data_IF_747388020691
#
_entry.id   IF_747388020691
#
_cell.length_a   1.000
_cell.length_b   1.000
_cell.length_c   1.000
_cell.angle_alpha   90.00
_cell.angle_beta   90.00
_cell.angle_gamma   90.00
#
_symmetry.space_group_name_H-M   'P 1'
#
loop_
_entity.id
_entity.type
_entity.pdbx_description
1 polymer ?
#
# COMPACT_ATOMS: atom_id res chain seq x y z
N UNK A 1 9.96 31.65 -10.73
CA UNK A 1 8.59 31.83 -10.10
C UNK A 1 8.36 31.43 -9.08
N UNK A 2 8.42 32.57 -7.95
CA UNK A 2 8.02 32.37 -6.56
C UNK A 2 6.98 32.59 -6.57
N UNK A 3 6.74 30.97 -5.79
CA UNK A 3 4.52 30.73 -5.64
C UNK A 3 4.44 31.32 -4.21
N UNK A 4 3.53 32.31 -3.88
CA UNK A 4 3.13 32.67 -2.66
C UNK A 4 1.89 31.93 -2.45
N UNK A 5 1.38 31.06 -1.69
CA UNK A 5 0.21 30.38 -1.34
C UNK A 5 -0.01 30.07 0.34
N UNK A 6 -0.90 30.51 0.87
CA UNK A 6 -1.28 30.35 2.68
C UNK A 6 0.07 30.04 3.23
N UNK A 7 1.41 30.68 3.14
CA UNK A 7 2.39 30.45 4.22
C UNK A 7 3.34 29.74 3.73
N UNK A 8 3.28 28.93 2.63
CA UNK A 8 4.49 28.44 1.90
C UNK A 8 5.03 29.47 0.70
N UNK A 9 6.40 29.80 0.30
CA UNK A 9 7.14 29.96 -0.44
C UNK A 9 7.79 28.89 -1.58
N UNK A 10 7.61 28.62 -2.38
CA UNK A 10 7.81 27.36 -3.13
C UNK A 10 8.68 28.27 -4.66
N UNK A 11 10.24 27.83 -4.87
CA UNK A 11 10.60 28.59 -6.29
C UNK A 11 10.19 27.19 -7.43
N UNK A 12 9.66 27.82 -8.48
CA UNK A 12 9.47 26.77 -9.34
C UNK A 12 9.29 27.25 -10.57
N UNK A 13 9.33 26.39 -11.88
CA UNK A 13 9.59 27.22 -13.40
C UNK A 13 7.97 26.65 -14.00
N UNK A 14 7.61 27.26 -15.57
CA UNK A 14 6.54 26.62 -15.71
C UNK A 14 6.68 25.93 -16.60
N UNK A 15 8.09 26.13 -17.64
CA UNK A 15 8.17 24.96 -18.41
C UNK A 15 9.88 24.78 -18.51
N UNK A 16 10.45 23.88 -18.44
CA UNK A 16 12.40 23.76 -18.67
C UNK A 16 12.37 23.21 -19.88
N UNK A 17 13.71 23.42 -20.41
CA UNK A 17 14.73 22.85 -22.08
C UNK A 17 15.81 22.05 -21.38
N UNK A 18 16.21 20.96 -21.73
CA UNK A 18 17.47 20.62 -21.56
C UNK A 18 17.93 20.44 -23.09
N UNK A 19 19.43 21.26 -23.07
CA UNK A 19 20.22 20.87 -24.84
C UNK A 19 20.23 19.88 -25.20
N UNK A 20 20.13 19.24 -26.51
CA UNK A 20 19.69 18.33 -26.78
C UNK A 20 21.02 17.39 -26.60
N UNK A 21 22.08 17.69 -26.55
CA UNK A 21 23.69 16.87 -26.08
C UNK A 21 23.60 16.43 -24.53
N UNK A 22 22.57 16.46 -23.84
CA UNK A 22 22.43 16.15 -22.52
C UNK A 22 20.63 15.86 -21.99
N UNK A 23 20.05 15.56 -23.61
CA UNK A 23 18.53 15.28 -23.52
C UNK A 23 18.51 13.40 -23.02
N UNK A 24 19.57 13.55 -23.87
CA UNK A 24 19.19 11.46 -23.72
C UNK A 24 19.77 11.29 -21.95
N UNK A 25 21.04 12.30 -21.39
CA UNK A 25 20.85 11.65 -20.42
C UNK A 25 20.06 12.20 -18.54
N UNK A 26 19.78 12.83 -19.28
CA UNK A 26 18.22 13.45 -18.12
C UNK A 26 16.99 12.39 -18.28
N UNK A 27 16.90 11.69 -17.10
CA UNK A 27 15.54 11.00 -16.98
C UNK A 27 14.32 12.19 -16.40
N UNK A 28 14.28 13.03 -15.54
CA UNK A 28 13.74 13.99 -15.09
C UNK A 28 14.64 14.72 -14.23
N UNK A 29 14.05 16.41 -14.36
CA UNK A 29 14.27 17.59 -13.75
C UNK A 29 13.28 17.64 -12.45
N UNK A 30 13.70 17.52 -11.31
CA UNK A 30 12.75 17.79 -10.02
C UNK A 30 13.01 18.56 -9.17
N UNK A 31 13.16 19.70 -8.61
CA UNK A 31 12.02 19.99 -8.64
C UNK A 31 11.56 21.43 -9.72
N UNK A 32 10.72 21.11 -10.61
CA UNK A 32 10.48 21.89 -12.12
C UNK A 32 9.02 22.54 -11.80
N UNK A 33 8.16 22.01 -13.28
CA UNK A 33 7.04 22.50 -13.54
C UNK A 33 5.36 22.87 -13.06
N UNK A 34 6.02 22.57 -11.67
CA UNK A 34 5.00 22.02 -10.63
C UNK A 34 4.67 22.71 -9.19
N UNK A 35 3.27 23.11 -9.41
CA UNK A 35 2.48 24.07 -8.61
C UNK A 35 1.43 22.94 -7.70
N UNK A 36 1.52 22.47 -6.55
CA UNK A 36 0.29 21.82 -5.97
C UNK A 36 0.48 22.35 -4.14
N UNK A 37 -0.55 22.22 -3.69
CA UNK A 37 -0.66 21.64 -2.06
C UNK A 37 -0.74 20.11 -1.35
N UNK A 38 -0.28 20.25 -0.18
CA UNK A 38 -0.71 19.30 0.39
C UNK A 38 -2.24 18.13 0.78
N UNK A 39 -2.49 17.41 0.75
CA UNK A 39 -3.53 16.64 1.47
C UNK A 39 -3.06 14.97 1.75
N UNK A 40 -3.93 14.41 2.53
CA UNK A 40 -3.45 13.16 2.75
C UNK A 40 -4.57 12.27 2.75
N UNK A 41 -4.48 10.53 2.26
CA UNK A 41 -5.25 9.87 2.28
C UNK A 41 -5.63 9.55 3.49
N UNK A 42 -6.37 10.58 4.63
CA UNK A 42 -6.43 10.07 6.30
C UNK A 42 -6.77 8.63 6.07
N UNK A 43 -6.39 7.92 7.42
CA UNK A 43 -7.24 6.88 7.49
C UNK A 43 -8.79 6.39 7.77
N UNK A 44 -9.17 5.55 7.51
CA UNK A 44 -10.47 5.53 6.91
C UNK A 44 -11.21 5.93 8.79
N UNK A 45 -11.29 7.16 9.07
CA UNK A 45 -12.40 7.64 10.25
C UNK A 45 -13.80 7.44 9.99
N UNK A 46 -14.24 6.21 10.58
CA UNK A 46 -15.17 5.59 10.51
C UNK A 46 -16.54 6.17 11.05
N UNK A 47 -17.31 6.91 10.41
CA UNK A 47 -18.86 7.16 10.93
C UNK A 47 -19.58 6.28 11.31
N UNK A 48 -20.22 5.60 12.53
CA UNK A 48 -20.30 4.41 13.13
C UNK A 48 -21.97 3.62 12.54
N UNK A 49 -22.49 4.52 11.29
CA UNK A 49 -23.90 4.46 11.17
C UNK A 49 -23.83 3.81 9.64
N UNK A 50 -22.90 2.69 9.37
CA UNK A 50 -23.56 1.58 8.53
C UNK A 50 -23.80 0.24 9.28
N UNK A 51 -24.39 -0.88 8.88
CA UNK A 51 -25.50 -1.88 9.36
C UNK A 51 -24.35 -3.13 8.48
N UNK A 52 -23.98 -3.59 9.90
CA UNK A 52 -23.05 -4.68 9.49
C UNK A 52 -23.82 -5.67 8.87
N UNK A 53 -23.27 -6.38 7.54
CA UNK A 53 -23.78 -7.84 6.85
C UNK A 53 -23.77 -8.90 7.66
N UNK A 54 -24.76 -9.87 8.06
CA UNK A 54 -24.89 -10.84 8.56
C UNK A 54 -23.74 -11.72 7.89
N UNK A 55 -22.81 -12.63 8.88
CA UNK A 55 -22.01 -13.14 8.26
C UNK A 55 -21.95 -15.15 8.40
N UNK A 56 -22.58 -15.64 7.51
CA UNK A 56 -23.06 -17.17 7.67
C UNK A 56 -21.37 -17.96 7.87
N UNK A 57 -22.24 -19.26 8.13
CA UNK A 57 -21.15 -19.90 9.04
C UNK A 57 -19.93 -20.61 7.95
N UNK A 58 -18.74 -20.75 8.35
CA UNK A 58 -17.63 -21.77 8.03
C UNK A 58 -16.92 -21.61 6.62
N UNK A 59 -15.48 -21.53 7.00
CA UNK A 59 -13.97 -22.02 6.42
C UNK A 59 -12.69 -21.92 6.83
N UNK A 60 -12.71 -21.25 8.17
CA UNK A 60 -11.07 -21.39 8.28
C UNK A 60 -11.17 -22.61 9.22
N UNK A 61 -9.58 -23.37 9.08
CA UNK A 61 -9.80 -24.59 10.47
C UNK A 61 -8.83 -24.33 10.99
N UNK A 62 -8.24 -23.15 11.39
CA UNK A 62 -7.46 -22.56 12.56
C UNK A 62 -8.93 -21.75 13.56
N UNK A 63 -8.02 -22.05 15.14
CA UNK A 63 -8.74 -21.88 15.79
C UNK A 63 -8.28 -19.93 16.23
N UNK A 64 -9.68 -19.69 15.59
CA UNK A 64 -9.73 -17.98 16.18
C UNK A 64 -10.21 -17.55 17.16
N UNK A 65 -9.84 -16.62 18.03
CA UNK A 65 -10.24 -15.90 19.03
C UNK A 65 -11.60 -15.26 18.62
N UNK A 66 -12.78 -15.42 19.49
CA UNK A 66 -14.07 -14.57 19.35
C UNK A 66 -13.91 -12.90 18.92
N UNK A 67 -12.80 -13.00 20.25
CA UNK A 67 -12.01 -11.14 20.11
C UNK A 67 -12.31 -10.63 18.68
N UNK A 68 -11.35 -11.23 17.57
CA UNK A 68 -11.25 -10.65 16.34
C UNK A 68 -12.28 -11.10 15.54
N UNK A 69 -13.79 -10.71 16.04
CA UNK A 69 -15.09 -9.90 15.51
C UNK A 69 -15.25 -8.84 15.92
N UNK A 70 -14.69 -8.17 17.13
CA UNK A 70 -14.98 -7.57 17.35
C UNK A 70 -14.05 -6.36 17.21
N UNK A 71 -12.93 -6.49 16.68
CA UNK A 71 -11.39 -5.70 16.30
C UNK A 71 -10.43 -6.45 16.13
N UNK A 72 -9.83 -5.87 15.57
CA UNK A 72 -8.45 -6.60 15.17
C UNK A 72 -6.90 -5.73 15.98
N UNK A 73 -6.48 -6.92 16.63
CA UNK A 73 -5.56 -6.96 17.69
C UNK A 73 -3.95 -7.49 16.83
N UNK A 74 -3.03 -7.49 17.77
CA UNK A 74 -2.00 -7.84 17.23
C UNK A 74 -1.93 -9.57 17.30
N UNK A 75 -2.62 -10.14 18.51
CA UNK A 75 -2.84 -11.33 18.66
C UNK A 75 -3.38 -12.07 17.53
N UNK A 76 -5.08 -11.05 17.33
CA UNK A 76 -5.31 -11.48 15.78
C UNK A 76 -4.70 -11.84 14.79
N UNK A 77 -4.11 -10.53 14.35
CA UNK A 77 -3.19 -10.16 12.90
C UNK A 77 -2.52 -12.02 12.98
N UNK A 78 -1.35 -12.17 14.49
CA UNK A 78 -0.52 -13.67 14.14
C UNK A 78 -1.52 -15.02 14.38
N UNK A 79 -3.11 -14.72 14.85
CA UNK A 79 -3.70 -16.17 14.37
C UNK A 79 -4.35 -15.93 13.06
N UNK A 80 -4.87 -14.79 12.39
CA UNK A 80 -5.49 -14.85 10.93
C UNK A 80 -4.45 -15.67 9.70
N UNK A 81 -3.03 -14.82 9.83
CA UNK A 81 -2.17 -15.18 9.24
C UNK A 81 -1.18 -16.44 9.59
N UNK A 82 -1.72 -17.19 10.65
CA UNK A 82 -0.78 -18.20 11.05
C UNK A 82 0.95 -18.12 11.71
N UNK A 83 1.05 -16.78 12.60
CA UNK A 83 2.36 -16.56 12.50
C UNK A 83 2.72 -18.28 13.55
N UNK A 84 1.97 -18.58 14.52
CA UNK A 84 2.19 -19.74 15.40
C UNK A 84 3.38 -19.25 16.68
N UNK A 85 4.22 -19.70 16.91
CA UNK A 85 4.96 -19.58 17.89
C UNK A 85 6.49 -19.01 17.32
N UNK A 86 6.49 -18.37 16.28
CA UNK A 86 7.88 -17.98 15.50
C UNK A 86 8.22 -16.77 16.61
N UNK A 87 9.58 -16.17 16.69
CA UNK A 87 9.64 -15.64 17.38
C UNK A 87 11.15 -14.91 17.00
N UNK A 88 10.89 -13.82 16.74
CA UNK A 88 11.85 -12.87 15.39
C UNK A 88 13.22 -12.28 17.03
N UNK A 89 14.23 -12.05 16.44
CA UNK A 89 15.35 -11.71 17.30
C UNK A 89 15.61 -10.15 16.65
N UNK A 90 15.72 -9.06 17.99
CA UNK A 90 16.62 -7.79 17.07
C UNK A 90 17.94 -7.54 16.78
N UNK A 91 18.55 -8.94 17.02
CA UNK A 91 19.74 -8.95 16.44
C UNK A 91 20.40 -10.16 15.23
N UNK A 92 19.35 -10.03 14.60
CA UNK A 92 19.37 -10.79 13.09
C UNK A 92 19.68 -10.00 12.10
N UNK A 93 19.70 -9.02 12.66
CA UNK A 93 19.90 -7.89 11.09
C UNK A 93 18.69 -7.69 10.36
N UNK A 94 17.88 -8.46 10.51
CA UNK A 94 16.13 -8.14 9.66
C UNK A 94 16.17 -6.55 10.42
N UNK A 95 15.69 -5.76 9.16
CA UNK A 95 15.06 -4.04 9.91
C UNK A 95 13.67 -4.51 9.08
N UNK A 96 12.68 -3.72 9.56
CA UNK A 96 11.91 -3.27 9.15
C UNK A 96 11.64 -1.63 9.19
N UNK A 97 10.66 -1.43 7.95
CA UNK A 97 10.42 0.06 7.70
C UNK A 97 9.24 0.57 7.63
N UNK A 98 9.17 1.32 7.70
CA UNK A 98 7.67 2.67 6.63
C UNK A 98 8.13 3.86 6.23
N UNK A 99 7.11 4.37 5.47
CA UNK A 99 7.10 5.95 5.04
C UNK A 99 6.39 6.58 5.51
N UNK A 100 6.77 7.82 5.88
CA UNK A 100 5.50 8.75 6.36
C UNK A 100 5.50 9.97 5.42
N UNK A 101 4.58 10.28 5.04
CA UNK A 101 4.36 11.56 4.47
C UNK A 101 3.45 12.85 4.42
N UNK A 102 3.32 13.82 4.35
CA UNK A 102 2.24 15.31 4.00
C UNK A 102 2.58 15.33 5.42
N UNK A 103 3.52 15.66 6.22
CA UNK A 103 3.88 16.28 7.89
C UNK A 103 3.21 15.13 8.71
N UNK A 104 3.19 13.59 8.28
CA UNK A 104 2.90 12.69 9.29
C UNK A 104 4.26 11.84 10.39
N UNK A 105 3.89 11.71 11.27
CA UNK A 105 4.55 10.77 12.39
C UNK A 105 4.05 9.83 13.36
N UNK A 106 4.15 9.33 13.56
CA UNK A 106 3.90 8.44 14.73
C UNK A 106 4.32 9.36 15.96
N UNK A 107 3.43 9.00 16.98
CA UNK A 107 3.43 9.33 18.83
C UNK A 107 4.01 8.17 19.90
N UNK A 108 5.39 8.77 19.86
CA UNK A 108 5.83 7.95 20.58
C UNK A 108 4.90 7.67 21.96
N UNK A 109 4.04 8.77 22.30
CA UNK A 109 2.91 8.01 23.96
C UNK A 109 1.85 7.40 23.43
N UNK A 110 1.49 7.23 22.12
CA UNK A 110 0.14 6.22 21.36
C UNK A 110 0.95 5.08 21.42
N UNK A 111 1.99 4.65 20.99
CA UNK A 111 2.79 3.46 20.64
C UNK A 111 3.26 3.15 21.97
N UNK A 112 3.47 3.82 23.03
CA UNK A 112 3.28 3.17 24.48
C UNK A 112 1.99 2.67 25.15
N UNK A 113 0.96 3.54 24.71
CA UNK A 113 -0.68 3.02 25.32
C UNK A 113 -0.41 1.83 24.24
N UNK A 114 -0.31 1.80 23.09
CA UNK A 114 -0.72 0.62 22.44
C UNK A 114 -0.05 -0.77 22.96
N UNK A 115 1.22 -0.42 23.14
CA UNK A 115 2.32 -1.93 23.96
C UNK A 115 2.14 -2.00 25.15
N UNK A 116 1.25 -1.07 26.19
CA UNK A 116 0.47 -1.82 27.23
C UNK A 116 -0.88 -2.22 27.08
N UNK A 117 -1.36 -1.74 26.49
CA UNK A 117 -2.44 -2.64 26.13
C UNK A 117 -2.92 -4.12 25.97
N UNK A 118 -1.81 -4.18 24.82
CA UNK A 118 -1.31 -5.86 24.21
C UNK A 118 -0.72 -6.38 24.86
N UNK A 119 -0.01 -6.06 25.78
CA UNK A 119 1.48 -6.74 26.21
C UNK A 119 2.55 -6.79 25.92
N UNK A 120 2.79 -5.98 24.96
CA UNK A 120 3.80 -5.99 23.70
C UNK A 120 5.10 -5.01 24.93
N UNK A 121 5.93 -5.82 25.22
CA UNK A 121 7.46 -4.94 25.10
C UNK A 121 7.98 -3.48 24.59
N UNK A 122 8.11 -2.63 25.24
CA UNK A 122 9.08 -1.47 24.62
C UNK A 122 9.77 -1.75 23.93
N UNK A 123 9.96 -0.69 22.64
CA UNK A 123 11.02 -1.03 22.05
C UNK A 123 10.92 0.35 21.06
N UNK A 124 12.12 0.83 20.88
CA UNK A 124 12.45 1.94 19.86
C UNK A 124 12.09 2.02 18.48
N UNK A 125 10.70 2.79 18.07
CA UNK A 125 11.07 3.06 16.72
C UNK A 125 12.10 4.13 16.33
N UNK A 126 12.93 4.26 14.85
CA UNK A 126 13.99 5.05 15.00
C UNK A 126 13.37 5.96 13.40
N UNK A 127 13.24 7.24 13.81
CA UNK A 127 12.76 8.16 12.79
C UNK A 127 14.12 8.95 12.35
N UNK A 128 13.98 8.65 11.35
CA UNK A 128 15.06 9.47 9.90
C UNK A 128 14.37 10.54 9.22
N UNK A 129 14.62 11.63 9.72
CA UNK A 129 14.53 12.86 8.74
C UNK A 129 15.20 13.14 7.59
N UNK A 130 13.96 13.17 6.25
CA UNK A 130 14.50 13.60 4.72
C UNK A 130 13.86 14.82 4.28
N UNK A 131 14.37 15.90 3.80
CA UNK A 131 14.35 16.84 3.45
C UNK A 131 13.62 17.67 4.75
N UNK A 132 13.84 17.58 5.95
CA UNK A 132 13.23 18.76 6.95
C UNK A 132 11.80 18.16 6.97
N UNK A 133 11.32 16.63 7.01
CA UNK A 133 10.12 16.61 7.64
C UNK A 133 10.04 17.26 8.86
N UNK A 134 8.81 17.44 9.27
CA UNK A 134 8.50 17.94 10.82
C UNK A 134 8.62 16.46 11.61
N UNK A 135 8.56 16.10 12.85
CA UNK A 135 8.16 15.34 13.51
C UNK A 135 7.71 15.93 14.67
N UNK A 136 5.92 15.69 14.61
CA UNK A 136 5.28 16.52 15.20
C UNK A 136 4.77 15.27 16.58
N UNK A 137 5.02 15.47 17.63
CA UNK A 137 5.12 14.79 18.89
C UNK A 137 3.34 15.81 19.89
N UNK A 138 3.24 17.05 19.11
CA UNK A 138 2.37 17.67 20.14
C UNK A 138 0.60 17.63 19.26
N UNK A 139 -0.03 17.82 20.59
CA UNK A 139 -1.54 18.21 20.63
C UNK A 139 -1.98 18.74 19.37
N UNK A 140 -2.54 18.33 18.19
CA UNK A 140 -3.45 18.12 16.60
C UNK A 140 -2.20 17.64 15.75
N UNK A 141 -1.21 17.25 16.13
CA UNK A 141 -0.97 16.67 14.82
C UNK A 141 -1.36 15.66 14.11
N UNK A 142 -1.60 15.34 12.75
CA UNK A 142 -1.49 14.33 12.12
C UNK A 142 -0.82 13.28 12.10
N UNK A 143 -1.11 12.07 12.94
CA UNK A 143 -0.57 10.71 13.30
C UNK A 143 -1.12 9.58 13.22
N UNK A 144 -2.28 9.61 12.57
CA UNK A 144 -3.45 8.42 12.10
C UNK A 144 -2.84 7.44 11.93
N UNK A 145 -2.72 7.75 10.40
CA UNK A 145 -1.68 7.21 9.68
C UNK A 145 -0.42 6.38 9.99
N UNK A 146 0.18 7.41 10.50
CA UNK A 146 1.64 7.14 11.02
C UNK A 146 1.66 6.04 12.54
N UNK A 147 0.87 6.16 12.95
CA UNK A 147 0.50 5.58 14.57
C UNK A 147 -0.12 3.80 14.04
N UNK A 148 -1.01 3.80 13.01
CA UNK A 148 -1.39 2.76 12.28
C UNK A 148 -0.57 1.55 11.60
N UNK A 149 0.94 2.38 11.30
CA UNK A 149 1.88 1.53 10.48
C UNK A 149 2.62 1.18 11.50
N UNK A 150 3.24 2.18 12.59
CA UNK A 150 3.94 1.93 13.70
C UNK A 150 3.40 1.12 14.64
N UNK A 151 1.81 1.01 14.69
CA UNK A 151 1.84 -0.14 16.06
C UNK A 151 1.71 -1.61 15.56
N UNK A 152 0.83 -1.55 14.29
CA UNK A 152 0.84 -2.52 13.97
C UNK A 152 2.24 -3.56 13.30
N UNK A 153 3.17 -2.47 12.96
CA UNK A 153 4.56 -3.25 12.01
C UNK A 153 5.17 -4.03 13.42
N UNK A 154 5.27 -2.71 14.84
CA UNK A 154 6.15 -3.44 16.55
C UNK A 154 5.12 -4.55 17.14
N UNK A 155 3.48 -4.63 16.53
CA UNK A 155 2.77 -5.05 17.42
C UNK A 155 2.52 -7.22 16.52
N UNK A 156 2.92 -6.84 15.26
CA UNK A 156 2.99 -7.98 14.66
C UNK A 156 4.61 -8.95 14.74
N UNK A 157 5.50 -7.66 14.68
CA UNK A 157 6.92 -8.46 14.47
C UNK A 157 7.87 -8.30 15.48
N UNK A 158 7.78 -7.41 16.83
CA UNK A 158 8.24 -6.85 18.04
C UNK A 158 9.11 -8.32 18.47
N UNK A 159 10.45 -8.79 18.52
CA UNK A 159 11.26 -7.45 19.18
C UNK A 159 12.09 -6.59 17.72
N UNK A 160 11.79 -7.16 16.56
CA UNK A 160 12.70 -6.74 15.34
C UNK A 160 12.99 -4.96 14.97
N UNK A 161 13.58 -4.27 14.75
CA UNK A 161 14.14 -3.08 15.02
C UNK A 161 13.22 -2.39 13.58
N UNK A 162 12.28 -1.40 13.91
CA UNK A 162 11.37 -0.72 13.30
C UNK A 162 12.02 0.96 13.31
N UNK A 163 11.73 1.18 11.60
CA UNK A 163 12.30 2.37 10.84
C UNK A 163 11.26 3.62 10.43
N UNK A 164 11.05 4.72 11.02
CA UNK A 164 10.01 5.61 10.62
C UNK A 164 10.71 6.65 9.10
N UNK A 165 10.37 6.37 7.85
CA UNK A 165 11.25 7.74 7.15
C UNK A 165 10.29 8.63 7.38
N UNK A 166 10.66 9.94 7.92
CA UNK A 166 10.02 11.51 7.71
C UNK A 166 10.10 11.77 6.54
N UNK A 167 9.56 11.75 5.35
CA UNK A 167 10.01 12.37 3.89
C UNK A 167 9.24 14.02 3.82
N UNK A 168 9.70 15.30 4.02
CA UNK A 168 8.93 16.18 3.27
C UNK A 168 9.24 16.53 2.41
N UNK A 169 8.49 17.50 1.82
CA UNK A 169 8.70 18.45 0.46
C UNK A 169 7.07 18.56 0.07
N UNK A 170 7.22 18.23 -1.60
CA UNK A 170 5.81 18.67 -2.34
C UNK A 170 6.28 18.25 -3.57
N UNK A 171 5.96 16.95 -4.47
CA UNK A 171 6.45 16.34 -5.61
C UNK A 171 5.06 16.95 -6.49
N UNK A 172 5.62 16.34 -7.79
CA UNK A 172 4.48 16.75 -8.79
C UNK A 172 2.93 16.41 -8.96
N UNK A 173 2.28 17.12 -8.93
CA UNK A 173 0.32 16.56 -9.64
C UNK A 173 0.12 16.77 -11.26
N UNK A 174 -0.95 16.21 -12.07
CA UNK A 174 -1.78 16.61 -12.36
C UNK A 174 -3.25 16.46 -12.00
N UNK A 175 -3.35 17.58 -11.64
CA UNK A 175 -5.25 17.70 -11.39
C UNK A 175 -5.74 16.89 -12.25
N UNK A 176 -6.89 15.87 -11.07
CA UNK A 176 -8.16 15.45 -11.60
C UNK A 176 -9.26 16.09 -10.90
N UNK A 177 -10.69 15.08 -10.79
CA UNK A 177 -11.78 15.82 -9.73
C UNK A 177 -11.37 15.35 -8.40
N UNK A 178 -10.74 14.28 -8.79
CA UNK A 178 -10.59 14.22 -6.96
C UNK A 178 -9.82 15.05 -6.19
N UNK A 179 -8.89 16.21 -7.45
CA UNK A 179 -7.06 16.77 -6.47
C UNK A 179 -7.34 18.43 -6.91
N UNK A 180 -8.70 19.04 -7.18
CA UNK A 180 -9.05 19.99 -7.36
C UNK A 180 -8.09 21.43 -7.75
N UNK A 181 -7.13 21.12 -6.78
CA UNK A 181 -5.61 22.05 -6.59
C UNK A 181 -4.52 21.82 -5.80
N UNK A 182 -4.99 21.22 -4.90
CA UNK A 182 -3.95 20.24 -3.83
C UNK A 182 -3.08 19.00 -4.43
N UNK A 183 -2.03 19.52 -4.31
CA UNK A 183 -0.75 18.15 -4.62
C UNK A 183 -0.77 17.56 -3.05
N UNK A 184 -1.48 16.60 -2.87
CA UNK A 184 -1.86 15.46 -2.36
C UNK A 184 -0.53 14.78 -2.79
N UNK A 185 0.04 14.25 -3.71
CA UNK A 185 1.35 13.52 -4.20
C UNK A 185 1.79 13.55 -3.42
N UNK A 186 3.23 12.37 -3.10
CA UNK A 186 4.59 11.88 -2.08
C UNK A 186 5.20 11.96 -1.92
N UNK A 187 6.18 12.85 -1.34
CA UNK A 187 7.66 13.12 -2.05
C UNK A 187 8.54 11.71 -2.39
N UNK A 188 7.78 10.53 -2.94
CA UNK A 188 8.44 9.23 -3.72
C UNK A 188 10.34 9.63 -4.19
N UNK A 189 10.79 10.03 -4.95
CA UNK A 189 11.93 11.12 -5.74
C UNK A 189 12.44 10.73 -4.55
N UNK A 190 12.36 12.39 -3.68
CA UNK A 190 13.58 12.07 -2.41
C UNK A 190 13.88 11.57 -1.71
N UNK A 191 12.26 10.32 -1.43
CA UNK A 191 12.64 9.42 -0.23
C UNK A 191 13.24 8.07 -1.30
N UNK A 192 12.83 7.69 -1.85
CA UNK A 192 13.57 7.04 -2.82
C UNK A 192 14.95 6.87 -2.74
N UNK A 193 15.25 8.27 -3.78
CA UNK A 193 17.15 8.73 -3.70
C UNK A 193 17.42 8.47 -2.59
N UNK A 194 16.91 9.07 -0.98
CA UNK A 194 17.82 8.91 0.13
C UNK A 194 17.85 7.42 0.79
N UNK A 195 17.39 6.78 0.26
CA UNK A 195 17.37 5.17 0.26
C UNK A 195 18.61 4.65 -0.41
N UNK A 196 18.45 5.38 -1.21
CA UNK A 196 19.64 4.90 -2.92
C UNK A 196 20.83 5.00 -2.46
N UNK A 197 21.16 6.29 -1.49
CA UNK A 197 21.77 6.80 -1.14
C UNK A 197 22.86 6.07 -0.06
N UNK A 198 22.17 5.44 0.91
CA UNK A 198 22.50 4.74 2.02
C UNK A 198 23.36 3.33 1.47
N UNK A 199 24.02 2.46 2.45
CA UNK A 199 24.76 1.06 2.23
C UNK A 199 23.52 0.23 1.75
N UNK A 200 23.93 -0.77 1.92
CA UNK A 200 23.35 -2.07 2.19
C UNK A 200 22.92 -2.72 3.42
N UNK A 201 23.82 -2.23 4.43
CA UNK A 201 24.12 -2.30 6.00
C UNK A 201 22.55 -1.27 6.75
N UNK A 202 22.70 -0.15 5.90
CA UNK A 202 21.75 0.77 6.81
C UNK A 202 20.30 0.43 5.73
N UNK A 203 20.20 -0.30 5.27
CA UNK A 203 19.07 -0.07 4.18
C UNK A 203 18.13 -1.28 5.17
N UNK A 204 17.03 -1.09 5.60
CA UNK A 204 16.02 -1.99 5.94
C UNK A 204 15.25 -3.28 5.27
N UNK A 205 15.08 -4.30 5.47
CA UNK A 205 15.31 -5.28 4.41
C UNK A 205 13.42 -5.70 4.22
N UNK A 206 12.84 -4.96 4.60
CA UNK A 206 11.57 -4.51 4.44
C UNK A 206 10.84 -3.31 4.46
N UNK A 207 10.43 -2.71 3.64
CA UNK A 207 9.47 -1.13 4.22
C UNK A 207 7.74 -1.63 3.62
N UNK A 208 7.24 -0.64 4.28
CA UNK A 208 5.73 -0.33 3.84
C UNK A 208 5.36 1.13 3.63
N UNK A 209 4.81 1.25 2.58
CA UNK A 209 4.28 2.67 2.48
C UNK A 209 2.40 2.39 2.38
N UNK A 210 1.80 3.40 3.09
CA UNK A 210 0.43 3.30 2.96
C UNK A 210 0.52 4.98 2.32
N UNK A 211 0.92 5.18 1.29
CA UNK A 211 0.34 6.25 0.51
C UNK A 211 0.10 5.95 -1.02
N UNK A 212 -0.78 6.64 -1.55
CA UNK A 212 -0.93 6.42 -3.07
C UNK A 212 -1.82 6.91 -3.55
N UNK A 213 -2.06 7.34 -5.09
CA UNK A 213 -3.28 8.51 -5.25
C UNK A 213 -3.72 8.00 -7.19
N UNK A 214 -4.54 8.69 -7.66
CA UNK A 214 -4.89 8.23 -9.08
C UNK A 214 -3.68 7.80 -9.99
N UNK A 215 -3.19 7.06 -10.99
CA UNK A 215 -2.08 7.47 -11.52
C UNK A 215 -1.95 8.05 -12.70
N UNK A 216 -2.88 8.85 -13.41
CA UNK A 216 -3.71 9.21 -13.97
C UNK A 216 -2.51 10.59 -13.58
N UNK A 217 -2.96 11.14 -12.12
CA UNK A 217 -2.51 12.36 -11.54
C UNK A 217 -0.99 12.37 -11.35
N UNK A 218 -0.35 11.63 -11.21
CA UNK A 218 0.91 11.45 -10.91
C UNK A 218 1.93 11.49 -12.51
N UNK A 219 2.71 12.26 -12.97
CA UNK A 219 3.09 12.04 -14.39
C UNK A 219 3.94 10.90 -14.61
N UNK A 220 4.08 10.66 -15.67
CA UNK A 220 4.54 9.34 -15.99
C UNK A 220 5.55 9.17 -15.72
N UNK A 221 6.34 10.64 -16.44
CA UNK A 221 7.95 10.22 -16.13
C UNK A 221 8.73 10.09 -14.46
N UNK A 222 7.74 10.70 -13.83
CA UNK A 222 7.75 10.87 -12.72
C UNK A 222 8.02 9.32 -11.67
N UNK A 223 6.62 9.18 -12.15
CA UNK A 223 6.08 7.45 -12.03
C UNK A 223 7.07 6.13 -12.47
N UNK A 224 7.73 6.83 -13.49
CA UNK A 224 8.59 5.68 -14.39
C UNK A 224 9.89 5.49 -13.22
N UNK A 225 10.46 6.77 -12.90
CA UNK A 225 11.70 7.13 -12.12
C UNK A 225 11.57 6.72 -11.09
N UNK A 226 10.76 7.00 -10.24
CA UNK A 226 10.00 6.23 -9.16
C UNK A 226 10.38 4.89 -8.73
N UNK A 227 9.58 4.20 -9.65
CA UNK A 227 9.62 2.81 -10.11
C UNK A 227 10.91 1.95 -10.47
N UNK A 228 11.61 2.95 -11.36
CA UNK A 228 13.35 2.62 -11.47
C UNK A 228 13.87 2.19 -10.24
N UNK A 229 13.56 3.28 -9.57
CA UNK A 229 14.80 3.48 -8.01
C UNK A 229 13.71 2.59 -6.91
N UNK A 230 12.89 2.05 -7.06
CA UNK A 230 12.56 0.69 -6.47
C UNK A 230 13.14 -0.19 -6.97
N UNK A 231 13.27 -0.68 -8.59
CA UNK A 231 13.49 -1.92 -8.77
C UNK A 231 15.02 -1.77 -8.40
N UNK A 232 15.94 -0.73 -8.07
CA UNK A 232 17.53 -1.11 -8.04
C UNK A 232 16.90 -1.37 -6.17
N UNK A 233 16.33 -0.93 -5.55
CA UNK A 233 16.01 -1.43 -4.02
C UNK A 233 15.80 -2.82 -3.71
N UNK A 234 15.05 -3.19 -4.90
CA UNK A 234 14.80 -4.56 -5.51
C UNK A 234 15.75 -5.57 -5.24
N UNK A 235 17.01 -5.10 -6.05
CA UNK A 235 18.05 -5.78 -5.98
C UNK A 235 19.39 -5.56 -5.54
N UNK A 236 18.75 -4.72 -4.21
CA UNK A 236 20.07 -4.73 -3.41
C UNK A 236 19.16 -5.33 -2.03
N UNK A 237 18.12 -6.17 -2.33
CA UNK A 237 17.66 -7.29 -1.38
C UNK A 237 16.70 -6.65 -0.17
N UNK A 238 15.84 -5.30 -0.31
CA UNK A 238 14.89 -4.50 -0.39
C UNK A 238 13.40 -5.04 -0.55
N UNK A 239 12.39 -5.79 0.28
CA UNK A 239 10.99 -5.83 -0.15
C UNK A 239 10.62 -4.97 -0.09
N UNK A 240 9.79 -4.23 -0.87
CA UNK A 240 9.21 -2.60 -0.69
C UNK A 240 7.29 -3.08 -1.25
N UNK A 241 6.89 -2.70 -0.34
CA UNK A 241 4.96 -2.53 -0.06
C UNK A 241 4.75 -1.37 -0.38
N UNK A 242 3.33 -1.33 -1.03
CA UNK A 242 2.83 -0.55 -1.06
C UNK A 242 1.20 -0.91 -1.00
N UNK A 243 0.57 0.01 -0.11
CA UNK A 243 -1.06 -0.16 -0.16
C UNK A 243 -1.72 -0.17 -1.53
N UNK A 244 -2.78 -1.04 -2.18
CA UNK A 244 -3.34 -0.84 -3.29
C UNK A 244 -4.16 0.59 -3.28
N UNK A 245 -4.68 0.96 -2.13
CA UNK A 245 -5.71 2.02 -1.97
C UNK A 245 -7.12 1.53 -1.71
N UNK A 246 -7.63 2.98 -1.19
CA UNK A 246 -8.99 2.41 -0.41
C UNK A 246 -10.31 2.88 -1.59
N UNK A 247 -10.50 3.27 -2.50
CA UNK A 247 -11.24 3.59 -3.15
C UNK A 247 -11.98 2.85 -4.69
N UNK A 248 -11.42 1.37 -4.46
CA UNK A 248 -11.61 0.17 -5.11
C UNK A 248 -11.02 0.50 -6.52
N UNK A 249 -12.22 0.77 -7.29
CA UNK A 249 -11.71 0.78 -8.79
C UNK A 249 -11.56 2.40 -9.89
N UNK A 250 -11.86 3.12 -8.06
CA UNK A 250 -11.96 4.24 -8.75
C UNK A 250 -12.93 5.31 -8.30
N UNK A 251 -12.72 6.72 -7.48
CA UNK A 251 -14.14 7.26 -7.84
C UNK A 251 -14.88 8.27 -8.71
N UNK A 252 -13.54 9.19 -9.45
CA UNK A 252 -14.42 9.66 -10.49
C UNK A 252 -14.31 9.17 -11.54
N UNK A 253 -13.65 8.02 -12.02
CA UNK A 253 -13.59 7.24 -13.19
C UNK A 253 -13.29 8.16 -14.55
N UNK A 254 -12.90 9.46 -14.43
CA UNK A 254 -12.84 10.39 -15.96
C UNK A 254 -11.53 10.64 -15.93
N UNK A 255 -10.50 10.49 -17.37
CA UNK A 255 -9.60 10.52 -18.13
C UNK A 255 -9.40 11.90 -18.03
N UNK A 256 -8.17 12.30 -17.24
CA UNK A 256 -7.64 13.64 -16.98
C UNK A 256 -6.39 14.47 -18.07
N UNK A 257 -6.67 13.80 -19.56
CA UNK A 257 -6.09 14.17 -20.48
C UNK A 257 -6.81 15.06 -21.59
N UNK A 258 -7.90 15.72 -20.84
CA UNK A 258 -8.51 16.81 -21.45
C UNK A 258 -9.62 15.99 -22.53
N UNK A 259 -9.61 14.84 -22.31
CA UNK A 259 -10.65 14.16 -23.76
C UNK A 259 -12.37 13.30 -22.57
N UNK A 260 -11.94 13.65 -21.46
CA UNK A 260 -13.13 13.19 -20.31
C UNK A 260 -13.58 11.72 -20.47
N UNK A 261 -12.84 10.96 -21.13
CA UNK A 261 -13.50 9.38 -20.90
C UNK A 261 -13.50 8.74 -19.98
N UNK A 262 -14.15 7.79 -19.93
CA UNK A 262 -14.71 7.24 -18.96
C UNK A 262 -13.77 6.35 -18.65
N UNK A 263 -12.62 5.92 -17.70
CA UNK A 263 -11.65 5.08 -17.34
C UNK A 263 -12.12 4.75 -15.98
N UNK A 264 -11.13 3.39 -15.80
CA UNK A 264 -10.59 2.95 -14.26
C UNK A 264 -9.55 4.00 -13.85
N UNK A 265 -9.67 3.70 -12.47
CA UNK A 265 -8.79 5.02 -11.94
C UNK A 265 -7.70 4.14 -11.61
N UNK A 266 -6.26 3.24 -11.76
CA UNK A 266 -5.29 2.56 -10.91
C UNK A 266 -4.50 3.37 -10.40
N UNK A 267 -4.39 3.20 -9.01
CA UNK A 267 -3.43 3.88 -8.01
C UNK A 267 -1.90 3.54 -8.41
N UNK A 268 -1.51 4.36 -8.14
CA UNK A 268 0.43 4.63 -7.82
C UNK A 268 0.84 5.27 -6.42
N UNK A 269 1.76 4.79 -5.98
CA UNK A 269 2.68 3.55 -6.72
C UNK A 269 1.82 2.13 -6.87
N UNK A 270 0.90 1.74 -6.09
CA UNK A 270 0.34 0.41 -6.55
C UNK A 270 0.44 -0.39 -7.95
N UNK A 271 0.17 0.36 -8.79
CA UNK A 271 0.39 0.23 -10.16
C UNK A 271 1.64 -0.28 -10.84
N UNK A 272 2.74 0.08 -9.77
CA UNK A 272 4.32 -0.12 -10.29
C UNK A 272 4.74 -1.10 -10.19
N UNK A 273 5.67 -1.63 -10.99
CA UNK A 273 5.71 -3.11 -11.54
C UNK A 273 7.02 -3.60 -10.37
N UNK A 274 7.28 -2.96 -9.50
CA UNK A 274 8.19 -3.22 -8.78
C UNK A 274 8.18 -3.21 -7.57
N UNK A 275 7.35 -3.14 -6.61
CA UNK A 275 6.40 -3.43 -5.58
C UNK A 275 6.13 -4.40 -5.48
N UNK A 276 5.62 -4.91 -3.99
CA UNK A 276 4.65 -5.84 -3.80
C UNK A 276 3.33 -5.00 -3.30
N UNK A 277 2.29 -4.98 -4.42
CA UNK A 277 1.24 -4.21 -4.02
C UNK A 277 0.30 -5.01 -2.86
N UNK A 278 -0.45 -4.57 -2.05
CA UNK A 278 -0.83 -5.26 -0.77
C UNK A 278 -2.69 -4.67 -1.23
N UNK A 279 -4.02 -5.39 -1.56
CA UNK A 279 -4.81 -5.01 -1.29
C UNK A 279 -5.47 -5.54 0.15
N UNK A 280 -6.61 -5.26 -0.20
CA UNK A 280 -7.60 -5.37 1.54
C UNK A 280 -8.36 -6.82 1.69
N UNK A 281 -8.59 -7.09 2.45
CA UNK A 281 -9.73 -8.02 2.98
C UNK A 281 -10.63 -7.95 4.05
N UNK A 282 -11.59 -8.33 4.26
CA UNK A 282 -12.74 -8.02 5.14
C UNK A 282 -13.28 -9.10 5.70
N UNK A 283 -13.63 -9.31 7.09
CA UNK A 283 -14.17 -10.29 7.50
C UNK A 283 -13.14 -11.94 8.64
N UNK A 284 -13.07 -12.07 8.98
CA UNK A 284 -12.07 -13.05 9.95
C UNK A 284 -12.31 -14.64 9.58
N UNK A 285 -13.27 -15.35 9.23
CA UNK A 285 -13.54 -16.77 8.47
C UNK A 285 -14.63 -17.03 8.29
N UNK A 286 -14.46 -17.19 6.92
CA UNK A 286 -13.32 -16.70 6.15
C UNK A 286 -13.09 -15.23 5.88
N UNK A 287 -12.06 -15.03 4.92
CA UNK A 287 -11.78 -13.51 4.95
C UNK A 287 -12.23 -13.47 3.35
N UNK A 288 -12.54 -12.22 2.92
CA UNK A 288 -13.78 -11.88 1.76
C UNK A 288 -13.07 -10.63 1.05
N UNK A 289 -12.96 -10.91 -0.35
CA UNK A 289 -12.46 -9.24 -0.25
C UNK A 289 -13.21 -7.67 -0.11
N UNK A 290 -12.16 -6.76 0.13
CA UNK A 290 -12.98 -5.88 1.41
C UNK A 290 -13.00 -4.83 0.22
N UNK A 291 -14.64 -4.58 -0.07
CA UNK A 291 -15.27 -3.81 -1.31
C UNK A 291 -14.65 -2.45 -1.88
N UNK A 292 -14.03 -1.93 -1.09
CA UNK A 292 -13.29 -0.37 -1.16
C UNK A 292 -11.88 -0.70 -1.24
N UNK A 293 -11.27 -1.83 -1.59
CA UNK A 293 -9.98 -2.59 -1.71
C UNK A 293 -9.67 -1.85 -3.05
N UNK A 294 -8.63 -1.47 -3.40
CA UNK A 294 -8.63 -0.83 -5.14
C UNK A 294 -7.53 -1.83 -5.52
N UNK A 295 -7.80 -2.04 -6.77
CA UNK A 295 -7.02 -2.63 -7.72
C UNK A 295 -7.58 -2.70 -9.29
N UNK A 296 -6.53 -3.54 -10.43
CA UNK A 296 -7.16 -2.89 -11.70
C UNK A 296 -6.03 -3.18 -12.50
N UNK A 297 -5.55 -2.06 -13.37
CA UNK A 297 -4.88 -1.99 -14.67
C UNK A 297 -4.17 -1.19 -14.87
N UNK A 298 -2.78 -0.68 -14.81
CA UNK A 298 -2.13 0.45 -15.32
C UNK A 298 -2.06 0.65 -15.92
N UNK A 299 -2.22 2.00 -16.62
CA UNK A 299 -1.98 2.79 -17.47
C UNK A 299 -0.55 2.84 -18.33
N UNK A 300 0.31 3.40 -17.14
CA UNK A 300 1.69 3.23 -17.44
C UNK A 300 2.77 2.20 -17.53
N UNK A 301 2.51 1.17 -16.90
CA UNK A 301 3.04 0.01 -16.42
C UNK A 301 2.98 -0.83 -17.54
N UNK A 302 3.55 -1.35 -18.46
CA UNK A 302 3.11 -2.89 -19.13
C UNK A 302 2.57 -4.20 -18.10
N UNK A 303 2.17 -5.21 -18.77
CA UNK A 303 2.33 -6.39 -17.67
C UNK A 303 4.01 -6.79 -17.48
N UNK A 304 3.94 -6.97 -16.61
CA UNK A 304 5.60 -8.07 -16.32
C UNK A 304 5.54 -8.76 -16.39
N UNK A 305 6.53 -10.06 -16.80
CA UNK A 305 6.90 -11.13 -17.07
C UNK A 305 6.26 -12.23 -15.73
N UNK A 306 6.28 -12.07 -14.60
CA UNK A 306 6.26 -12.54 -13.62
C UNK A 306 4.64 -12.97 -13.51
N UNK A 307 3.90 -11.93 -13.68
CA UNK A 307 2.43 -12.00 -13.84
C UNK A 307 1.44 -12.09 -14.89
N UNK A 308 2.50 -12.94 -16.28
CA UNK A 308 2.02 -13.13 -17.38
C UNK A 308 0.68 -14.46 -17.15
N UNK A 309 1.10 -15.09 -16.38
CA UNK A 309 0.41 -16.27 -16.56
C UNK A 309 -0.92 -15.86 -15.94
N UNK A 310 -0.53 -15.69 -14.43
CA UNK A 310 -1.98 -15.32 -13.88
C UNK A 310 -3.31 -14.46 -13.79
N UNK A 311 -2.56 -13.16 -14.56
CA UNK A 311 -3.84 -12.50 -15.21
C UNK A 311 -4.13 -12.79 -17.00
N UNK A 312 -3.06 -13.73 -17.45
CA UNK A 312 -3.83 -14.27 -18.74
C UNK A 312 -4.87 -14.87 -17.92
N UNK A 313 -4.63 -15.81 -17.25
CA UNK A 313 -5.88 -16.64 -16.84
C UNK A 313 -7.14 -15.96 -17.06
N UNK A 314 -6.78 -14.78 -15.53
CA UNK A 314 -8.04 -14.36 -15.07
C UNK A 314 -9.03 -13.39 -15.99
N UNK A 315 -8.26 -13.15 -17.54
CA UNK A 315 -8.88 -12.37 -18.31
C UNK A 315 -9.35 -13.16 -19.20
N UNK A 316 -8.76 -14.98 -19.66
CA UNK A 316 -9.46 -15.76 -20.59
C UNK A 316 -10.31 -16.98 -19.81
N UNK A 317 -10.17 -16.71 -18.56
CA UNK A 317 -11.00 -18.31 -17.52
C UNK A 317 -12.28 -17.74 -16.91
N UNK A 318 -11.46 -16.71 -15.79
CA UNK A 318 -12.48 -16.20 -14.83
C UNK A 318 -13.36 -14.82 -14.83
N UNK A 319 -12.61 -13.87 -15.32
CA UNK A 319 -13.47 -12.56 -15.80
C UNK A 319 -14.93 -13.23 -16.72
N UNK A 320 -16.13 -12.87 -16.43
CA UNK A 320 -17.10 -13.13 -17.33
C UNK A 320 -16.72 -12.39 -18.96
N UNK A 321 -17.14 -13.33 -19.93
CA UNK A 321 -17.06 -12.72 -21.09
C UNK A 321 -17.74 -11.47 -21.42
N UNK A 322 -18.64 -11.53 -20.85
CA UNK A 322 -20.04 -10.42 -21.01
C UNK A 322 -18.98 -9.10 -20.52
N UNK A 323 -18.94 -9.47 -19.19
CA UNK A 323 -17.87 -8.34 -17.83
C UNK A 323 -16.89 -7.70 -19.01
N UNK A 324 -15.96 -8.92 -19.50
CA UNK A 324 -14.92 -8.48 -20.21
C UNK A 324 -14.88 -7.17 -21.13
N UNK A 325 -16.81 -7.95 -22.27
CA UNK A 325 -16.86 -7.39 -22.89
C UNK A 325 -17.28 -5.50 -22.90
N UNK A 326 -18.22 -5.42 -21.82
CA UNK A 326 -18.22 -4.30 -21.35
C UNK A 326 -17.38 -3.76 -20.53
N UNK A 327 -15.81 -4.12 -20.19
CA UNK A 327 -15.32 -2.83 -19.63
C UNK A 327 -14.04 -2.88 -20.59
N UNK A 328 -14.50 -3.42 -21.77
CA UNK A 328 -13.09 -3.43 -22.68
C UNK A 328 -12.80 -1.81 -23.40
N UNK A 329 -13.89 -0.74 -22.71
CA UNK A 329 -13.10 0.81 -22.90
C UNK A 329 -12.52 1.53 -21.78
N UNK A 330 -12.80 0.74 -20.60
CA UNK A 330 -12.25 1.34 -18.96
C UNK A 330 -10.64 0.82 -18.88
N UNK A 331 -10.81 -0.12 -19.08
CA UNK A 331 -8.90 -0.06 -18.66
C UNK A 331 -8.41 -1.16 -19.91
N UNK A 332 -7.46 -0.67 -19.36
CA UNK A 332 -5.71 -1.06 -20.03
C UNK A 332 -5.43 -3.07 -20.05
N UNK A 333 -6.08 -3.76 -20.74
CA UNK A 333 -6.05 -5.28 -20.40
C UNK A 333 -4.47 -5.66 -20.43
N UNK A 334 -3.06 -4.99 -20.91
CA UNK A 334 -2.09 -5.24 -21.26
C UNK A 334 -1.14 -4.81 -20.29
N UNK A 335 -1.69 -3.66 -19.21
CA UNK A 335 -0.77 -3.04 -17.96
C UNK A 335 -0.75 -3.99 -17.03
N UNK A 336 -0.06 -3.37 -16.73
CA UNK A 336 0.31 -4.20 -15.09
C UNK A 336 -0.79 -4.44 -14.25
N UNK A 337 -1.37 -5.78 -13.78
CA UNK A 337 -2.53 -6.37 -13.01
C UNK A 337 -2.37 -6.23 -11.18
N UNK A 338 -2.92 -5.07 -10.71
CA UNK A 338 -2.80 -5.09 -9.13
C UNK A 338 -3.99 -5.34 -8.76
N UNK A 339 -3.89 -5.43 -6.78
CA UNK A 339 -2.97 -5.83 -6.23
C UNK A 339 -2.36 -6.98 -6.49
N UNK A 340 -1.12 -7.29 -5.70
CA UNK A 340 -0.37 -8.50 -5.97
C UNK A 340 -0.71 -9.75 -4.53
N UNK A 341 -1.21 -9.36 -3.99
CA UNK A 341 -1.53 -10.20 -2.32
C UNK A 341 -2.48 -9.00 -1.37
N UNK A 342 -3.15 -9.41 -0.65
CA UNK A 342 -3.98 -8.87 0.28
C UNK A 342 -4.15 -9.39 1.96
N UNK A 343 -4.47 -8.59 2.47
CA UNK A 343 -4.39 -8.83 4.29
C UNK A 343 -5.78 -8.00 4.61
N UNK A 344 -6.09 -8.37 5.76
CA UNK A 344 -7.40 -7.72 6.50
C UNK A 344 -7.54 -6.00 6.39
N UNK A 345 -8.38 -5.33 6.13
CA UNK A 345 -8.15 -4.07 5.99
C UNK A 345 -9.36 -3.22 6.65
N UNK A 346 -10.63 -3.73 6.96
CA UNK A 346 -11.48 -3.04 7.49
C UNK A 346 -12.68 -3.56 8.71
N UNK A 347 -13.17 -4.60 8.28
CA UNK A 347 -14.50 -4.97 8.72
C UNK A 347 -14.03 -6.54 9.61
N UNK A 348 -13.95 -6.66 11.11
CA UNK A 348 -13.78 -5.47 11.59
C UNK A 348 -12.40 -4.93 11.90
N UNK A 349 -12.57 -3.77 12.38
CA UNK A 349 -11.43 -2.24 12.38
C UNK A 349 -10.52 -2.70 13.31
N UNK A 350 -9.61 -2.41 12.61
CA UNK A 350 -8.00 -2.20 13.72
C UNK A 350 -8.23 -1.64 15.09
N UNK A 351 -7.99 -1.94 15.48
CA UNK A 351 -7.81 -1.41 17.35
C UNK A 351 -6.27 -0.58 17.67
N UNK A 352 -6.32 0.91 17.13
CA UNK A 352 -5.11 1.53 17.17
C UNK A 352 -5.29 2.68 18.57
N UNK A 353 -4.22 2.95 19.13
CA UNK A 353 -3.95 4.56 19.61
C UNK A 353 -3.91 5.61 18.47
N UNK A 354 -4.88 6.41 19.06
CA UNK A 354 -4.56 7.82 18.39
C UNK A 354 -4.76 9.42 18.97
N UNK A 355 -3.89 9.66 19.96
CA UNK A 355 -4.43 10.75 20.09
C UNK A 355 -5.06 10.63 21.84
N UNK A 356 -4.04 9.50 22.30
CA UNK A 356 -4.04 8.76 23.74
C UNK A 356 -5.19 8.19 23.64
N UNK A 357 -5.96 7.75 22.71
CA UNK A 357 -7.40 7.40 22.49
C UNK A 357 -7.42 5.91 21.93
N UNK A 358 -8.19 4.81 22.19
CA UNK A 358 -8.36 3.87 21.43
C UNK A 358 -9.26 3.87 20.75
N UNK A 359 -9.07 3.88 19.13
CA UNK A 359 -10.07 4.32 17.93
C UNK A 359 -9.87 3.24 16.91
N UNK A 360 -10.95 2.72 16.15
CA UNK A 360 -11.21 2.23 15.06
C UNK A 360 -10.01 2.72 13.81
N UNK A 361 -9.23 2.12 13.31
CA UNK A 361 -8.66 2.32 11.55
C UNK A 361 -8.83 1.31 10.60
N UNK A 362 -8.21 1.33 9.28
CA UNK A 362 -8.44 0.48 8.71
C UNK A 362 -7.67 1.08 7.30
N UNK A 363 -8.32 0.41 6.25
CA UNK A 363 -7.95 0.36 4.80
C UNK A 363 -7.07 -0.97 4.40
N UNK A 364 -6.36 -0.41 3.40
CA UNK A 364 -5.12 -1.59 2.77
C UNK A 364 -3.87 -0.67 3.16
N UNK A 365 -3.76 0.55 4.04
CA UNK A 365 -2.96 0.68 4.84
C UNK A 365 -3.03 0.33 6.04
N UNK A 366 -3.85 -0.52 6.32
CA UNK A 366 -3.44 -1.30 7.89
C UNK A 366 -3.11 -2.87 6.99
N UNK A 367 -3.30 -3.31 6.08
CA UNK A 367 -2.47 -4.61 5.23
C UNK A 367 -1.09 -4.47 4.80
N UNK A 368 -0.75 -3.34 4.70
CA UNK A 368 0.78 -3.35 4.02
C UNK A 368 1.92 -3.47 5.08
N UNK A 369 1.86 -2.42 6.38
CA UNK A 369 2.65 -3.21 7.46
C UNK A 369 2.63 -4.29 7.88
N UNK A 370 1.14 -5.02 7.94
CA UNK A 370 1.37 -6.39 8.40
C UNK A 370 2.00 -7.28 7.12
N UNK A 371 2.03 -7.32 5.97
CA UNK A 371 2.75 -7.84 5.12
C UNK A 371 4.45 -7.48 5.32
N UNK A 372 4.62 -6.15 5.53
CA UNK A 372 6.35 -5.71 5.61
C UNK A 372 7.26 -6.73 7.17
N UNK A 373 5.96 -6.70 8.20
CA UNK A 373 5.94 -7.37 9.24
C UNK A 373 6.31 -8.51 9.13
N UNK A 374 5.69 -9.16 8.36
CA UNK A 374 5.65 -10.67 8.21
C UNK A 374 7.08 -11.08 7.31
N UNK A 375 7.45 -9.82 6.14
CA UNK A 375 8.45 -10.59 5.84
C UNK A 375 9.47 -10.30 6.25
N UNK A 376 10.02 -9.47 7.01
CA UNK A 376 10.66 -9.07 8.23
C UNK A 376 10.98 -9.95 9.09
N UNK A 377 10.10 -10.84 9.50
CA UNK A 377 10.22 -11.98 9.96
C UNK A 377 10.94 -13.16 9.13
N UNK A 378 10.63 -13.30 8.25
CA UNK A 378 10.71 -14.25 6.91
C UNK A 378 12.71 -14.07 6.70
N UNK A 379 12.64 -12.37 6.85
CA UNK A 379 13.96 -11.87 6.74
C UNK A 379 14.88 -12.30 7.54
N UNK A 380 14.22 -11.90 9.30
CA UNK A 380 14.90 -12.89 10.38
C UNK A 380 15.78 -14.03 10.20
N UNK A 381 14.57 -14.80 9.78
CA UNK A 381 14.93 -16.60 9.62
C UNK A 381 16.26 -16.54 8.78
N UNK A 382 15.98 -16.06 7.73
CA UNK A 382 16.91 -16.35 6.30
C UNK A 382 18.01 -15.80 6.92
N UNK A 383 18.33 -14.82 7.64
CA UNK A 383 19.47 -13.84 8.18
C UNK A 383 20.36 -14.62 9.08
N UNK A 384 19.23 -15.36 10.10
CA UNK A 384 20.04 -16.27 11.25
C UNK A 384 20.47 -17.51 10.50
N UNK A 385 20.08 -18.26 9.63
CA UNK A 385 20.50 -19.32 8.59
C UNK A 385 21.66 -18.63 7.51
N UNK A 386 22.43 -17.74 7.43
CA UNK A 386 23.12 -16.35 6.26
C UNK A 386 22.84 -16.87 5.20
N UNK A 387 21.46 -17.07 4.75
CA UNK A 387 21.05 -16.80 3.94
C UNK A 387 20.63 -15.46 3.61
N UNK A 388 20.91 -15.00 1.70
CA UNK A 388 20.02 -13.78 1.72
C UNK A 388 18.78 -13.16 2.17
N UNK A 389 18.47 -11.94 2.14
CA UNK A 389 16.60 -11.44 2.36
C UNK A 389 16.21 -12.07 0.88
N UNK A 390 14.55 -11.59 1.38
CA UNK A 390 13.97 -12.31 0.05
C UNK A 390 14.02 -10.99 -1.07
N UNK A 391 14.18 -9.71 -1.22
CA UNK A 391 14.49 -8.56 -1.73
C UNK A 391 12.97 -8.50 -2.29
N UNK A 392 13.00 -8.30 -4.11
CA UNK A 392 12.05 -8.36 -4.81
C UNK A 392 11.19 -9.63 -4.55
N UNK A 393 10.03 -9.79 -4.00
CA UNK A 393 9.16 -10.83 -3.89
C UNK A 393 8.29 -11.43 -5.17
N UNK A 394 7.70 -10.19 -6.01
CA UNK A 394 6.97 -10.78 -6.92
C UNK A 394 6.75 -12.15 -7.61
N UNK A 395 8.66 -11.95 -8.00
CA UNK A 395 8.84 -12.99 -9.07
C UNK A 395 8.59 -14.64 -7.65
N UNK A 396 9.04 -14.34 -7.03
CA UNK A 396 8.20 -15.57 -6.01
C UNK A 396 7.02 -16.02 -5.70
N UNK A 397 6.06 -14.87 -5.55
CA UNK A 397 5.14 -15.03 -4.91
C UNK A 397 4.06 -15.61 -6.20
N UNK A 398 4.06 -14.91 -7.06
CA UNK A 398 3.76 -15.34 -8.48
C UNK A 398 4.08 -16.98 -9.08
N UNK A 399 5.51 -17.38 -8.78
CA UNK A 399 5.76 -18.45 -9.02
C UNK A 399 4.98 -19.66 -8.26
N UNK A 400 4.76 -19.42 -6.53
CA UNK A 400 4.77 -20.70 -6.11
C UNK A 400 4.04 -20.05 -4.89
N UNK A 401 3.34 -19.03 -4.95
CA UNK A 401 1.84 -18.54 -3.96
C UNK A 401 1.29 -19.53 -3.66
N UNK A 402 0.17 -20.21 -4.67
CA UNK A 402 -0.70 -21.45 -4.13
C UNK A 402 -0.52 -22.35 -3.27
N UNK A 403 1.08 -22.09 -3.36
CA UNK A 403 1.49 -23.61 -1.65
C UNK A 403 1.69 -22.63 -0.72
N UNK A 404 1.80 -21.14 -0.31
CA UNK A 404 1.54 -20.55 0.70
C UNK A 404 0.75 -19.58 0.94
N UNK A 405 0.07 -19.23 0.19
CA UNK A 405 -1.26 -18.09 0.15
C UNK A 405 -2.35 -18.56 0.20
N UNK A 406 -3.33 -18.66 0.93
CA UNK A 406 -4.97 -18.87 1.16
C UNK A 406 -5.44 -17.77 -0.41
N UNK A 407 -6.14 -18.18 -0.95
CA UNK A 407 -6.72 -17.75 -2.37
C UNK A 407 -8.04 -17.16 -1.50
N UNK A 408 -8.71 -16.14 -2.06
CA UNK A 408 -9.52 -15.23 -1.51
C UNK A 408 -10.45 -15.85 -2.80
N UNK A 409 -11.57 -16.14 -2.63
CA UNK A 409 -12.64 -16.24 -4.14
C UNK A 409 -14.03 -15.86 -3.40
N UNK A 410 -14.10 -15.09 -2.68
CA UNK A 410 -15.53 -14.37 -2.19
C UNK A 410 -15.22 -12.69 -1.84
N UNK A 411 -16.89 -12.17 -2.37
CA UNK A 411 -16.44 -11.04 -2.51
C UNK A 411 -16.04 -10.12 -3.64
N UNK A 412 -16.42 -8.68 -3.77
CA UNK A 412 -16.13 -7.43 -5.02
C UNK A 412 -15.81 -6.59 -4.36
N UNK A 413 -14.97 -5.91 -5.20
CA UNK A 413 -15.06 -4.08 -4.68
C UNK A 413 -15.76 -3.30 -6.02
N UNK A 414 -15.90 -2.49 -5.32
CA UNK A 414 -16.81 -1.21 -6.25
C UNK A 414 -16.14 0.08 -6.37
N UNK A 415 -16.59 0.96 -7.74
CA UNK A 415 -15.85 1.94 -7.74
C UNK A 415 -16.83 2.56 -8.98
N UNK A 416 -16.57 3.83 -9.34
CA UNK A 416 -16.57 4.49 -10.77
C UNK A 416 -18.20 4.93 -10.15
N UNK A 417 -18.62 5.47 -8.85
CA UNK A 417 -19.98 5.23 -8.43
C UNK A 417 -20.25 7.17 -8.62
N UNK A 418 -18.76 7.72 -8.69
CA UNK A 418 -18.69 9.52 -8.75
C UNK A 418 -18.73 9.46 -7.21
N UNK A 419 -18.51 8.65 -6.57
CA UNK A 419 -18.20 8.91 -4.78
C UNK A 419 -16.53 8.43 -4.44
N UNK A 420 -16.32 8.93 -3.74
CA UNK A 420 -15.44 8.56 -2.79
C UNK A 420 -15.67 8.38 -1.80
N UNK A 421 -14.95 6.52 -1.80
CA UNK A 421 -15.41 6.11 -0.13
C UNK A 421 -14.86 6.54 1.40
N UNK A 422 -13.76 7.12 0.78
CA UNK A 422 -12.66 7.29 2.27
C UNK A 422 -13.11 8.59 2.60
N UNK A 423 -13.81 9.56 1.87
CA UNK A 423 -14.11 10.80 2.54
C UNK A 423 -15.92 11.14 2.34
N UNK A 424 -16.49 10.48 1.69
CA UNK A 424 -18.20 10.62 1.37
C UNK A 424 -18.38 11.10 0.53
N UNK A 425 -16.99 11.84 -0.05
CA UNK A 425 -17.52 12.86 -1.03
C UNK A 425 -17.81 12.99 -2.72
N UNK A 426 -19.20 13.57 -3.11
CA UNK A 426 -19.92 13.13 -4.26
C UNK A 426 -19.00 14.18 -5.61
N UNK A 427 -18.47 13.85 -5.77
CA UNK A 427 -18.06 14.53 -7.13
C UNK A 427 -19.27 14.65 -8.36
N UNK A 428 -19.36 16.63 -8.91
CA UNK A 428 -20.36 16.50 -10.07
C UNK A 428 -19.61 16.49 -11.15
N UNK A 429 -19.89 15.91 -12.45
CA UNK A 429 -19.32 15.53 -13.67
C UNK A 429 -18.65 14.39 -13.90
N UNK A 430 -18.29 13.76 -12.48
CA UNK A 430 -17.59 12.31 -12.61
C UNK A 430 -17.93 11.25 -14.16
N UNK A 431 -17.29 10.35 -14.10
CA UNK A 431 -17.18 9.64 -15.31
C UNK A 431 -18.13 8.04 -14.25
N UNK A 432 -19.01 8.63 -14.13
CA UNK A 432 -19.98 6.84 -13.45
C UNK A 432 -20.01 5.65 -15.01
N UNK A 433 -19.16 5.15 -13.81
CA UNK A 433 -19.22 3.74 -14.97
C UNK A 433 -20.62 2.87 -14.11
N UNK A 434 -21.71 2.33 -14.23
CA UNK A 434 -22.49 1.34 -13.50
C UNK A 434 -21.77 0.06 -13.44
N UNK A 435 -21.95 -0.36 -12.26
CA UNK A 435 -21.74 -2.10 -11.81
C UNK A 435 -20.66 -1.86 -12.35
N UNK A 436 -19.32 -0.99 -12.19
CA UNK A 436 -18.12 -1.28 -12.19
C UNK A 436 -17.47 -2.16 -11.04
N UNK A 437 -17.21 -2.94 -10.71
CA UNK A 437 -16.81 -4.23 -10.03
C UNK A 437 -15.85 -5.29 -10.06
N UNK A 438 -14.52 -5.57 -9.17
CA UNK A 438 -13.69 -6.68 -9.49
C UNK A 438 -14.28 -7.83 -8.19
N UNK A 439 -14.97 -8.52 -9.44
CA UNK A 439 -15.04 -9.91 -8.10
C UNK A 439 -13.81 -10.99 -7.67
N UNK A 440 -13.26 -11.07 -6.54
CA UNK A 440 -12.44 -11.98 -6.11
C UNK A 440 -13.08 -13.61 -6.59
N UNK A 441 -12.21 -14.52 -7.24
CA UNK A 441 -12.17 -14.88 -8.06
C UNK A 441 -11.01 -16.66 -7.40
N UNK A 442 -11.15 -17.58 -8.08
CA UNK A 442 -10.03 -18.71 -8.19
C UNK A 442 -8.47 -17.94 -8.99
N UNK A 443 -7.47 -17.99 -7.87
CA UNK A 443 -6.48 -17.64 -8.10
C UNK A 443 -5.71 -16.13 -8.49
N UNK A 444 -5.50 -15.74 -9.19
CA UNK A 444 -5.04 -13.72 -9.05
C UNK A 444 -6.43 -13.43 -9.46
N UNK A 445 -6.58 -12.26 -8.50
CA UNK A 445 -7.76 -11.42 -9.27
C UNK A 445 -7.26 -9.88 -9.01
N UNK A 446 -7.77 -8.57 -9.97
CA UNK A 446 -7.97 -7.58 -9.30
C UNK A 446 -8.52 -6.69 -8.27
N UNK A 447 -9.09 -8.05 -7.24
CA UNK A 447 -9.54 -7.47 -6.05
C UNK A 447 -8.71 -7.86 -4.54
N UNK A 448 -8.22 -8.91 -4.77
CA UNK A 448 -7.61 -9.42 -3.70
C UNK A 448 -5.93 -10.26 -4.49
N UNK A 449 -5.50 -9.86 -5.46
CA UNK A 449 -4.44 -10.69 -5.91
C UNK A 449 -4.21 -12.02 -5.87
N UNK A 450 -3.31 -12.49 -5.30
CA UNK A 450 -2.77 -13.60 -5.27
C UNK A 450 -3.07 -14.46 -3.50
N UNK A 451 -4.18 -13.69 -2.64
CA UNK A 451 -4.65 -13.86 -1.91
C UNK A 451 -3.66 -13.68 -0.31
N UNK A 452 -4.12 -13.84 0.51
CA UNK A 452 -3.95 -13.95 2.37
C UNK A 452 -2.49 -14.40 2.66
N UNK A 453 -2.03 -14.45 3.30
CA UNK A 453 -0.42 -14.85 3.80
C UNK A 453 -0.77 -16.22 4.84
N UNK A 454 -0.07 -17.23 4.56
CA UNK A 454 -0.12 -18.66 5.56
C UNK A 454 1.24 -18.36 6.29
N UNK A 455 2.12 -17.54 7.46
CA UNK A 455 2.94 -16.94 7.79
C UNK A 455 4.02 -18.40 7.70
N UNK A 456 3.34 -19.56 8.45
CA UNK A 456 4.26 -20.77 8.47
C UNK A 456 4.69 -21.33 7.30
N UNK A 457 3.64 -21.30 6.43
CA UNK A 457 3.95 -22.13 4.60
C UNK A 457 4.93 -20.94 3.92
N UNK A 458 4.74 -20.00 4.19
CA UNK A 458 5.81 -18.72 3.31
C UNK A 458 6.97 -18.84 4.44
N UNK A 459 7.10 -19.33 5.64
CA UNK A 459 8.78 -19.51 6.07
C UNK A 459 9.08 -20.80 5.77
N UNK A 460 8.76 -22.16 5.62
CA UNK A 460 9.08 -23.22 4.83
C UNK A 460 9.57 -22.93 3.12
N UNK A 461 8.45 -22.39 2.68
CA UNK A 461 9.03 -21.85 1.28
C UNK A 461 10.14 -21.04 1.46
N UNK A 462 10.41 -20.16 2.17
CA UNK A 462 10.98 -19.13 1.71
C UNK A 462 12.42 -19.23 2.70
N UNK A 463 12.23 -20.56 3.38
CA UNK A 463 13.79 -21.09 3.68
C UNK A 463 14.40 -21.89 3.11
N UNK A 464 13.71 -22.75 1.79
CA UNK A 464 13.79 -23.47 0.77
C UNK A 464 14.53 -22.53 -0.63
N UNK A 465 13.99 -21.44 -0.78
CA UNK A 465 14.21 -21.23 -1.97
C UNK A 465 15.46 -20.56 -1.69
N UNK A 466 16.28 -20.19 -2.88
CA UNK A 466 17.70 -19.94 -3.26
C UNK A 466 17.03 -18.63 -3.85
N UNK A 467 17.43 -17.12 -3.07
CA UNK A 467 17.49 -16.13 -3.71
C UNK A 467 18.24 -15.62 -4.33
#
# INVERSE_FOLDING_TARGET
MEYHNEGVSKIRTTAYSVPMDVSEHVALIHPTTFFGKTQAFAPIHINLNEEEPEVEKRQSSLPLDASCRQGITPSCLKQLYNVGDYKPSADSGSKIAFGSFLNESHSLSDLKLYNDKFKIPDQAVTKVNINNAPDNQGPGASNGEANLDAQNMVGVAHPLPVIEYLTGGSPPIVPDLDLEAANTNEPYVPYYQYLLSKSNAELPQAISNSYGEPEQTVPKNYAQTTCTMIAILGIRGVSVFESSGDTGIGSNCLSNDGQKRRIFNPQFPGSCPWITSVGGTEAVSPEIAWRDSSGGFSYYFPRPWYQVDQVSTYLTKYIPPTVLTYYNDFFNKDGRGFPDISAHSLTPNYQVFVGGSLRPSGGTSAASPVWAALVGMLNDARLKAKKPTMGFLNPWLYAQGDSFLTDVTRGNTRGCSGVNFQTGFRFTGSGIIPGASWNSTVGWDPATGLGIPDFQKMLKSAMAVGV
#
